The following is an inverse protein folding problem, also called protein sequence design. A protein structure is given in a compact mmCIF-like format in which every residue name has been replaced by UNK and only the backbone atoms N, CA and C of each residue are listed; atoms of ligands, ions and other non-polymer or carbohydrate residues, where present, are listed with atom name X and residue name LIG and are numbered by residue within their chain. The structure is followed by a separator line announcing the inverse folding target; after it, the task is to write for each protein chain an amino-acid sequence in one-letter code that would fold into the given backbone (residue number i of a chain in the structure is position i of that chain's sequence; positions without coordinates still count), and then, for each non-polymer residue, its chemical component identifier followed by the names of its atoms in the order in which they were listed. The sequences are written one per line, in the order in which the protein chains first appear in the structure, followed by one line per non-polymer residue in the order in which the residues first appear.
data_IF_062818663692
#
_entry.id   IF_062818663692
#
_cell.length_a   1.000
_cell.length_b   1.000
_cell.length_c   1.000
_cell.angle_alpha   90.00
_cell.angle_beta   90.00
_cell.angle_gamma   90.00
#
_symmetry.space_group_name_H-M   'P 1'
#
loop_
_entity.id
_entity.type
_entity.pdbx_description
1 polymer ?
#
# COMPACT_ATOMS: atom_id res chain seq x y z
N UNK A 1 -26.82 -11.46 -8.28
CA UNK A 1 -26.95 -10.31 -7.95
C UNK A 1 -26.29 -10.11 -6.11
N UNK A 2 -25.83 -9.33 -5.94
CA UNK A 2 -24.76 -8.49 -6.57
C UNK A 2 -23.35 -8.98 -6.74
N UNK A 3 -22.57 -8.54 -7.63
CA UNK A 3 -20.95 -8.66 -7.98
C UNK A 3 -20.48 -7.41 -8.40
N UNK A 4 -20.83 -6.16 -8.40
CA UNK A 4 -20.62 -5.04 -8.90
C UNK A 4 -20.10 -3.91 -8.08
N UNK A 5 -19.83 -4.25 -6.82
CA UNK A 5 -19.92 -3.19 -5.48
C UNK A 5 -18.29 -2.74 -6.22
N UNK A 6 -17.48 -3.20 -6.84
CA UNK A 6 -15.77 -2.89 -7.06
C UNK A 6 -16.15 -1.30 -7.72
N UNK A 7 -16.93 -0.16 -7.20
CA UNK A 7 -16.81 0.74 -8.11
C UNK A 7 -15.79 1.32 -8.36
N UNK A 8 -15.70 1.51 -9.94
CA UNK A 8 -14.57 1.72 -10.55
C UNK A 8 -13.51 2.98 -9.93
N UNK A 9 -12.54 2.52 -9.04
CA UNK A 9 -11.14 3.61 -9.00
C UNK A 9 -10.71 4.41 -10.19
N UNK A 10 -11.17 5.65 -10.41
CA UNK A 10 -11.55 6.47 -11.48
C UNK A 10 -10.01 6.30 -11.92
N UNK A 11 -10.11 5.47 -13.07
CA UNK A 11 -8.86 5.44 -14.33
C UNK A 11 -8.03 6.37 -14.43
N UNK A 12 -6.98 6.84 -13.44
CA UNK A 12 -5.77 7.89 -14.28
C UNK A 12 -5.74 7.78 -15.67
N UNK A 13 -5.83 8.69 -15.88
CA UNK A 13 -6.08 8.22 -17.57
C UNK A 13 -4.35 9.04 -17.97
N UNK A 14 -3.40 8.98 -17.38
CA UNK A 14 -2.27 9.12 -17.62
C UNK A 14 -1.40 9.36 -16.21
N UNK A 15 -0.41 8.25 -15.97
CA UNK A 15 0.74 8.52 -14.45
C UNK A 15 1.81 9.32 -15.70
N UNK A 16 2.16 10.24 -14.64
CA UNK A 16 3.54 10.78 -15.11
C UNK A 16 4.37 9.77 -15.15
N UNK A 17 5.85 10.54 -16.54
CA UNK A 17 6.69 9.64 -16.26
C UNK A 17 7.88 9.57 -15.08
N UNK A 18 8.55 8.97 -15.18
CA UNK A 18 9.61 8.66 -13.67
C UNK A 18 10.25 9.62 -13.49
N UNK A 19 10.60 10.73 -15.07
CA UNK A 19 11.53 11.55 -14.93
C UNK A 19 10.90 13.23 -14.31
N UNK A 20 8.94 12.80 -14.56
CA UNK A 20 8.65 14.26 -14.30
C UNK A 20 8.36 14.23 -12.72
N UNK A 21 8.36 12.70 -12.02
CA UNK A 21 8.15 12.86 -11.19
C UNK A 21 9.57 13.24 -10.34
N UNK A 22 10.48 12.71 -10.88
CA UNK A 22 12.05 13.26 -9.76
C UNK A 22 12.34 14.55 -10.04
N UNK A 23 11.54 15.68 -11.02
CA UNK A 23 11.91 16.99 -11.62
C UNK A 23 10.69 17.45 -10.39
N UNK A 24 9.69 16.79 -10.14
CA UNK A 24 8.68 17.48 -8.97
C UNK A 24 9.78 17.55 -7.69
N UNK A 25 9.95 16.01 -7.31
CA UNK A 25 11.21 16.38 -6.19
C UNK A 25 12.04 17.28 -6.11
N UNK A 26 12.81 17.60 -7.06
CA UNK A 26 13.70 18.36 -6.97
C UNK A 26 13.31 19.90 -6.65
N UNK A 27 11.93 19.84 -7.19
CA UNK A 27 11.05 21.57 -7.09
C UNK A 27 10.78 21.55 -5.57
N UNK A 28 10.03 20.40 -5.16
CA UNK A 28 10.23 20.23 -3.39
C UNK A 28 11.45 20.69 -2.37
N UNK A 29 12.08 20.10 -3.21
CA UNK A 29 13.87 20.16 -2.30
C UNK A 29 14.27 21.92 -2.43
N UNK A 30 13.56 22.40 -3.61
CA UNK A 30 14.23 24.13 -3.51
C UNK A 30 13.07 24.67 -3.09
N UNK A 31 11.80 24.62 -3.35
CA UNK A 31 10.78 25.27 -2.22
C UNK A 31 11.25 25.23 -0.84
N UNK A 32 11.80 23.88 -0.37
CA UNK A 32 11.93 23.57 1.33
C UNK A 32 13.42 24.52 1.64
N UNK A 33 13.90 25.35 0.58
CA UNK A 33 14.89 26.19 0.93
C UNK A 33 16.25 25.18 0.86
N UNK A 34 16.74 24.13 0.56
CA UNK A 34 17.87 23.62 0.26
C UNK A 34 18.15 23.48 -1.32
N UNK A 35 19.48 22.76 -1.33
CA UNK A 35 19.80 23.08 -2.96
C UNK A 35 20.20 21.54 -3.44
N UNK A 36 19.21 21.02 -4.52
CA UNK A 36 19.09 19.44 -4.88
C UNK A 36 20.12 19.17 -5.75
N UNK A 37 21.35 20.19 -5.72
CA UNK A 37 22.54 19.33 -6.41
C UNK A 37 23.70 19.45 -5.53
N UNK A 38 23.53 19.85 -3.99
CA UNK A 38 24.39 19.20 -3.06
C UNK A 38 24.64 18.00 -2.88
N UNK A 39 26.04 17.26 -2.78
CA UNK A 39 26.35 15.71 -2.75
C UNK A 39 25.09 15.30 -2.29
N UNK A 40 24.79 15.31 -1.08
CA UNK A 40 23.73 14.32 -0.42
C UNK A 40 22.71 14.20 -1.05
N UNK A 41 21.80 15.25 -1.90
CA UNK A 41 20.79 14.75 -2.24
C UNK A 41 20.82 15.21 -3.85
N UNK A 42 21.66 14.93 -5.15
CA UNK A 42 21.62 14.65 -5.81
C UNK A 42 21.13 13.29 -6.61
N UNK A 43 21.16 12.52 -5.89
CA UNK A 43 20.19 11.23 -6.01
C UNK A 43 18.62 10.96 -5.09
N UNK A 44 18.76 11.70 -4.46
CA UNK A 44 17.45 12.07 -3.45
C UNK A 44 16.61 11.84 -4.45
N UNK A 45 15.68 12.55 -5.99
CA UNK A 45 14.75 12.70 -6.84
C UNK A 45 14.62 11.24 -7.00
N UNK A 46 15.62 10.31 -7.11
CA UNK A 46 15.44 9.08 -7.52
C UNK A 46 15.13 7.96 -6.40
N UNK A 47 15.74 8.46 -5.53
CA UNK A 47 15.12 7.81 -3.99
C UNK A 47 13.87 8.01 -3.59
N UNK A 48 13.28 8.95 -3.43
CA UNK A 48 12.18 9.54 -3.17
C UNK A 48 11.15 8.60 -4.56
N UNK A 49 11.38 8.55 -5.60
CA UNK A 49 10.79 8.15 -6.43
C UNK A 49 10.79 7.09 -6.07
N UNK A 50 11.84 6.12 -6.18
CA UNK A 50 11.47 4.44 -5.36
C UNK A 50 11.09 4.16 -4.71
N UNK A 51 10.40 4.87 -3.48
CA UNK A 51 10.16 4.69 -2.67
C UNK A 51 8.47 5.00 -2.00
N UNK A 52 8.35 5.70 -3.39
CA UNK A 52 7.07 5.89 -3.60
C UNK A 52 6.20 5.06 -4.13
N UNK A 53 7.17 3.94 -5.04
CA UNK A 53 6.54 3.06 -5.38
C UNK A 53 6.16 1.34 -4.66
N UNK A 54 7.08 1.61 -3.46
CA UNK A 54 7.30 0.53 -2.78
C UNK A 54 6.25 0.89 -1.85
N UNK A 55 5.61 2.22 -0.68
CA UNK A 55 4.67 2.97 -0.36
C UNK A 55 2.93 2.75 -0.57
N UNK A 56 3.08 2.69 -2.14
CA UNK A 56 1.98 2.84 -3.16
C UNK A 56 1.93 0.89 -3.86
N UNK A 57 2.62 0.15 -3.86
CA UNK A 57 2.83 -1.02 -4.36
C UNK A 57 1.41 -1.47 -4.01
N UNK A 58 0.70 -1.52 -3.34
CA UNK A 58 -0.55 -1.76 -2.83
C UNK A 58 -1.93 -1.70 -4.35
N UNK A 59 -1.47 -0.59 -5.04
CA UNK A 59 -2.39 -0.36 -6.08
C UNK A 59 -2.52 -1.30 -7.23
N UNK A 60 -1.40 -2.11 -7.53
CA UNK A 60 -0.83 -2.96 -8.29
C UNK A 60 -0.73 -4.25 -7.73
N UNK A 61 -1.21 -4.33 -6.63
CA UNK A 61 -1.33 -6.25 -5.87
C UNK A 61 -2.71 -6.28 -5.97
N UNK A 62 -2.89 -7.95 -6.18
CA UNK A 62 -4.36 -8.51 -6.25
C UNK A 62 -4.78 -9.55 -5.10
N UNK A 63 -6.04 -8.67 -4.28
CA UNK A 63 -5.87 -9.22 -2.33
C UNK A 63 -6.51 -10.42 -2.75
N UNK A 64 -7.18 -10.80 -4.38
CA UNK A 64 -7.60 -12.56 -4.46
C UNK A 64 -6.32 -13.55 -4.54
N UNK A 65 -5.52 -12.92 -5.06
CA UNK A 65 -4.35 -13.75 -5.39
C UNK A 65 -3.59 -13.66 -3.94
N UNK A 66 -3.25 -12.87 -2.81
CA UNK A 66 -2.80 -12.89 -1.75
C UNK A 66 -3.94 -13.53 -0.65
N UNK A 67 -5.25 -13.54 -0.63
CA UNK A 67 -5.94 -14.27 -0.23
C UNK A 67 -6.59 -16.17 -0.68
N UNK A 68 -5.36 -16.50 -1.40
CA UNK A 68 -5.72 -17.55 -2.46
C UNK A 68 -5.72 -19.06 -1.18
N UNK A 69 -4.70 -18.74 -0.86
CA UNK A 69 -4.03 -20.00 -0.10
C UNK A 69 -5.00 -20.54 1.35
N UNK A 70 -5.72 -21.25 1.32
CA UNK A 70 -6.77 -21.87 2.14
C UNK A 70 -7.07 -23.09 3.11
N UNK A 71 -7.22 -23.64 3.96
CA UNK A 71 -7.50 -24.72 4.34
C UNK A 71 -8.87 -25.43 4.63
N UNK A 72 -9.34 -26.42 3.57
CA UNK A 72 -10.57 -26.85 4.26
C UNK A 72 -11.19 -27.66 5.41
N UNK A 73 -10.30 -28.25 5.90
CA UNK A 73 -10.24 -29.34 6.70
C UNK A 73 -10.57 -28.70 8.34
N UNK A 74 -11.15 -27.81 8.74
CA UNK A 74 -11.60 -27.21 9.35
C UNK A 74 -12.71 -28.18 10.63
N UNK A 75 -13.03 -29.29 10.00
CA UNK A 75 -13.75 -30.19 10.97
C UNK A 75 -14.82 -29.54 11.93
N UNK A 76 -15.36 -28.48 11.11
CA UNK A 76 -16.74 -28.08 11.76
C UNK A 76 -16.27 -26.57 12.62
N UNK A 77 -14.94 -26.06 12.47
CA UNK A 77 -14.06 -24.97 13.75
C UNK A 77 -15.75 -23.77 12.93
N UNK A 78 -16.16 -23.27 14.05
CA UNK A 78 -16.87 -22.05 13.90
C UNK A 78 -16.47 -21.28 15.36
N UNK A 79 -15.26 -21.57 15.82
CA UNK A 79 -14.70 -20.26 16.21
C UNK A 79 -13.98 -19.00 15.78
N UNK A 80 -14.23 -18.16 16.56
CA UNK A 80 -13.17 -16.54 16.00
C UNK A 80 -11.82 -17.21 15.94
N UNK A 81 -11.35 -16.71 14.42
CA UNK A 81 -9.67 -16.48 14.22
C UNK A 81 -9.40 -15.38 14.87
N UNK A 82 -8.30 -14.99 15.29
CA UNK A 82 -7.82 -13.76 15.29
C UNK A 82 -6.26 -13.83 15.59
N UNK A 83 -6.10 -12.65 14.99
CA UNK A 83 -4.63 -12.48 14.42
C UNK A 83 -4.36 -10.79 14.97
N UNK A 84 -3.52 -11.01 15.79
CA UNK A 84 -2.98 -9.75 16.35
C UNK A 84 -1.51 -8.79 16.18
N UNK A 85 -1.39 -8.14 16.68
CA UNK A 85 -0.51 -6.90 16.56
C UNK A 85 0.62 -7.40 15.20
N UNK A 86 -0.26 -6.78 14.06
CA UNK A 86 0.38 -7.07 12.61
C UNK A 86 0.60 -5.27 12.49
N UNK A 87 1.82 -5.23 12.10
CA UNK A 87 2.96 -4.32 12.03
C UNK A 87 1.54 -3.22 10.77
N UNK A 88 1.68 -2.63 11.16
CA UNK A 88 1.02 -1.76 9.35
C UNK A 88 1.74 0.02 9.71
N UNK A 89 2.66 -0.04 7.86
CA UNK A 89 2.53 1.43 7.60
C UNK A 89 2.11 1.54 6.56
N UNK A 90 1.32 2.69 6.28
CA UNK A 90 0.66 3.52 5.23
C UNK A 90 0.99 5.20 5.25
N UNK A 91 0.07 5.50 4.13
CA UNK A 91 0.40 7.13 4.48
C UNK A 91 -1.04 7.63 3.86
N UNK A 92 -1.11 8.49 4.62
CA UNK A 92 -2.24 9.88 4.73
C UNK A 92 -2.78 10.09 3.21
N UNK A 93 -3.95 10.15 2.56
CA UNK A 93 -3.83 10.38 1.64
C UNK A 93 -3.99 12.36 1.38
N UNK A 94 -4.45 12.67 2.72
CA UNK A 94 -4.70 14.09 2.88
C UNK A 94 -3.34 14.97 2.91
N UNK A 95 -2.58 14.75 3.33
CA UNK A 95 -0.94 14.99 3.64
C UNK A 95 0.36 14.06 3.01
N UNK A 96 0.24 13.38 2.34
CA UNK A 96 0.99 12.16 2.39
C UNK A 96 2.33 11.82 3.12
N UNK A 97 1.85 12.28 4.30
CA UNK A 97 2.80 11.80 5.29
C UNK A 97 2.39 10.07 6.03
N UNK A 98 3.49 9.55 6.32
CA UNK A 98 3.28 8.22 6.98
C UNK A 98 2.32 7.92 8.13
N UNK A 99 1.58 7.23 8.73
CA UNK A 99 0.96 7.06 9.85
C UNK A 99 1.38 5.39 10.07
N UNK A 100 1.49 4.65 11.55
CA UNK A 100 2.07 3.72 11.57
C UNK A 100 1.29 3.29 12.80
N UNK A 101 1.24 1.78 12.66
CA UNK A 101 0.13 1.47 13.94
C UNK A 101 0.15 0.13 13.80
N UNK A 102 -0.84 -0.42 14.51
CA UNK A 102 -0.98 -1.96 14.74
C UNK A 102 -2.37 -2.52 14.72
N UNK A 103 -2.53 -3.66 13.36
CA UNK A 103 -3.77 -4.03 13.08
C UNK A 103 -4.10 -5.38 14.12
N UNK A 104 -5.22 -5.51 13.91
CA UNK A 104 -5.99 -6.53 14.75
C UNK A 104 -6.90 -7.21 13.72
N UNK A 105 -7.17 -8.72 13.60
CA UNK A 105 -8.08 -8.85 12.12
C UNK A 105 -8.42 -10.32 12.98
N UNK A 106 -9.74 -9.92 13.24
CA UNK A 106 -10.68 -11.05 13.28
C UNK A 106 -12.12 -11.54 12.74
N UNK A 107 -12.31 -12.74 12.76
CA UNK A 107 -13.11 -13.16 11.56
C UNK A 107 -13.36 -14.89 12.07
N UNK A 108 -14.42 -15.02 11.64
CA UNK A 108 -15.73 -16.36 12.26
C UNK A 108 -15.30 -17.16 10.39
N UNK A 109 -14.59 -18.27 10.33
CA UNK A 109 -14.33 -18.74 9.44
C UNK A 109 -15.95 -19.67 8.83
N UNK A 110 -16.07 -19.85 7.45
CA UNK A 110 -17.14 -20.94 6.91
C UNK A 110 -16.75 -21.67 5.98
N UNK A 111 -16.29 -22.82 6.31
CA UNK A 111 -15.59 -23.85 5.95
C UNK A 111 -14.33 -23.89 5.42
N UNK A 112 -13.55 -23.01 5.62
CA UNK A 112 -12.34 -22.72 5.12
C UNK A 112 -11.75 -21.44 5.78
N UNK A 113 -10.31 -22.13 6.30
CA UNK A 113 -9.61 -20.93 6.54
C UNK A 113 -8.76 -20.38 5.74
N UNK A 114 -8.53 -19.04 6.15
CA UNK A 114 -7.01 -18.35 5.09
C UNK A 114 -5.85 -18.76 6.44
N UNK A 115 -4.66 -19.19 5.23
CA UNK A 115 -3.55 -19.34 5.60
C UNK A 115 -2.70 -18.07 6.11
N UNK A 116 -2.67 -17.91 7.26
CA UNK A 116 -1.92 -16.26 7.50
C UNK A 116 -0.60 -16.63 8.08
#
# INVERSE_FOLDING_TARGET
MKKDIIKKVTKITSRPSRKEAEEAVKTLIKWAGDNPNREGLRETPKRVAKAYKEFFSGYESKPVEILSKTFDDVEGYDEMVIVRDISIESHCEHHMVPFIGIAHIGYIPDKRVVGI
#
